data_IF_292432683908
#
_entry.id   IF_292432683908
#
_cell.length_a   1.000
_cell.length_b   1.000
_cell.length_c   1.000
_cell.angle_alpha   90.00
_cell.angle_beta   90.00
_cell.angle_gamma   90.00
#
_symmetry.space_group_name_H-M   'P 1'
#
loop_
_entity.id
_entity.type
_entity.pdbx_description
1 polymer ?
#
# COMPACT_ATOMS: atom_id res chain seq x y z
N UNK A 1 25.92 65.86 -5.52
CA UNK A 1 26.48 64.79 -4.27
C UNK A 1 24.82 63.91 -4.11
N UNK A 2 23.74 64.40 -4.45
CA UNK A 2 22.76 64.00 -4.52
C UNK A 2 22.03 62.89 -5.52
N UNK A 3 22.90 62.46 -6.32
CA UNK A 3 22.96 61.50 -7.62
C UNK A 3 23.32 59.86 -6.95
N UNK A 4 25.19 60.08 -6.28
CA UNK A 4 25.44 58.78 -5.48
C UNK A 4 24.18 58.01 -4.53
N UNK A 5 23.71 59.08 -3.63
CA UNK A 5 23.13 58.94 -2.25
C UNK A 5 21.95 57.63 -2.93
N UNK A 6 21.13 58.17 -4.29
CA UNK A 6 20.13 57.93 -4.65
C UNK A 6 20.35 56.31 -5.52
N UNK A 7 21.65 55.99 -6.07
CA UNK A 7 22.16 55.04 -6.77
C UNK A 7 22.98 54.05 -5.94
N UNK A 8 23.26 54.49 -4.77
CA UNK A 8 23.52 53.45 -3.44
C UNK A 8 22.51 53.28 -2.52
N UNK A 9 21.44 53.80 -2.44
CA UNK A 9 19.90 52.75 -1.75
C UNK A 9 19.21 52.20 -2.50
N UNK A 10 19.15 52.67 -4.27
CA UNK A 10 18.63 51.77 -5.54
C UNK A 10 19.52 50.08 -5.44
N UNK A 11 21.07 50.45 -5.05
CA UNK A 11 21.72 49.44 -5.00
C UNK A 11 21.53 48.53 -3.66
N UNK A 12 21.16 49.21 -2.67
CA UNK A 12 21.55 48.42 -1.13
C UNK A 12 19.74 47.71 -1.41
N UNK A 13 18.69 48.36 -2.11
CA UNK A 13 17.44 48.03 -2.02
C UNK A 13 17.07 46.50 -2.71
N UNK A 14 17.71 46.86 -3.81
CA UNK A 14 17.98 45.38 -4.94
C UNK A 14 18.97 44.34 -4.44
N UNK A 15 19.46 44.30 -3.49
CA UNK A 15 20.19 43.41 -2.89
C UNK A 15 19.27 42.98 -1.68
N UNK A 16 18.99 43.49 -1.04
CA UNK A 16 18.16 43.00 -0.05
C UNK A 16 16.73 41.70 -0.80
N UNK A 17 16.26 42.75 -1.51
CA UNK A 17 14.97 41.78 -2.50
C UNK A 17 15.55 40.51 -3.45
N UNK A 18 16.72 40.68 -3.58
CA UNK A 18 17.64 39.52 -4.31
C UNK A 18 17.63 38.32 -3.21
N UNK A 19 18.31 38.83 -2.01
CA UNK A 19 18.49 37.56 -0.13
C UNK A 19 16.89 37.51 -0.23
N UNK A 20 16.02 38.18 0.12
CA UNK A 20 14.21 37.75 0.64
C UNK A 20 14.14 36.42 -0.80
N UNK A 21 14.54 36.57 -1.75
CA UNK A 21 13.83 35.72 -2.76
C UNK A 21 14.71 34.42 -2.93
N UNK A 22 16.02 34.45 -2.58
CA UNK A 22 16.55 33.67 -2.15
C UNK A 22 16.07 32.62 -1.01
N UNK A 23 15.91 33.22 -0.19
CA UNK A 23 15.54 32.57 1.33
C UNK A 23 14.32 32.00 1.17
N UNK A 24 13.09 32.63 0.34
CA UNK A 24 11.89 31.86 0.08
C UNK A 24 11.98 31.16 -1.17
N UNK A 25 12.77 30.53 -2.15
CA UNK A 25 13.18 29.96 -2.81
C UNK A 25 13.82 28.51 -1.79
N UNK A 26 14.48 28.92 -1.13
CA UNK A 26 15.02 28.03 -0.47
C UNK A 26 14.39 27.21 0.68
N UNK A 27 13.52 28.35 0.83
CA UNK A 27 12.01 27.90 1.58
C UNK A 27 11.34 26.90 1.18
N UNK A 28 10.72 27.17 0.00
CA UNK A 28 9.60 26.57 -0.90
C UNK A 28 10.60 25.42 -1.29
N UNK A 29 11.14 25.05 -1.59
CA UNK A 29 12.58 24.05 -1.79
C UNK A 29 12.36 22.90 -0.63
N UNK A 30 12.42 23.04 0.43
CA UNK A 30 12.35 22.22 1.57
C UNK A 30 11.34 22.16 1.62
N UNK A 31 9.92 22.91 1.78
CA UNK A 31 8.88 22.45 2.01
C UNK A 31 8.37 21.52 0.54
N UNK A 32 8.78 21.47 -0.52
CA UNK A 32 8.56 20.55 -1.99
C UNK A 32 9.46 19.27 -1.26
N UNK A 33 10.41 19.18 -0.55
CA UNK A 33 10.81 17.92 -0.64
C UNK A 33 10.36 17.48 1.03
N UNK A 34 9.80 17.79 1.84
CA UNK A 34 9.15 17.27 2.66
C UNK A 34 7.93 16.49 2.28
N UNK A 35 7.40 17.44 1.64
CA UNK A 35 6.31 17.04 0.65
C UNK A 35 6.49 15.51 0.26
N UNK A 36 7.45 15.60 -0.58
CA UNK A 36 8.20 14.24 -1.09
C UNK A 36 8.34 13.68 -0.05
N UNK A 37 9.04 13.19 0.39
CA UNK A 37 9.04 12.28 1.67
C UNK A 37 7.74 12.09 2.33
N UNK A 38 7.22 13.19 2.37
CA UNK A 38 5.63 12.77 2.56
C UNK A 38 4.52 11.70 2.44
N UNK A 39 5.04 11.63 0.71
CA UNK A 39 4.00 11.21 -0.27
C UNK A 39 4.65 9.75 -0.29
N UNK A 40 6.73 9.54 -0.24
CA UNK A 40 6.97 8.62 -0.36
C UNK A 40 7.54 7.30 1.10
N UNK A 41 6.86 8.30 2.00
CA UNK A 41 6.96 7.10 2.79
C UNK A 41 5.57 7.03 4.22
N UNK A 42 4.65 7.46 2.68
CA UNK A 42 2.92 7.58 3.62
C UNK A 42 2.31 5.66 3.64
N UNK A 43 2.38 5.65 4.63
CA UNK A 43 2.58 3.95 4.85
C UNK A 43 0.56 3.52 3.63
N UNK A 44 1.39 2.62 3.18
CA UNK A 44 0.19 1.95 2.12
C UNK A 44 -0.94 1.27 3.24
N UNK A 45 -1.97 1.74 3.00
CA UNK A 45 -3.21 1.19 3.56
C UNK A 45 -3.79 -0.20 2.97
N UNK A 46 -2.92 -0.48 2.00
CA UNK A 46 -3.72 -1.93 1.01
C UNK A 46 -2.29 -2.15 0.32
N UNK A 47 -2.32 -3.82 0.05
CA UNK A 47 -1.33 -3.88 -0.68
C UNK A 47 -0.90 -3.44 -2.23
N UNK A 48 -1.73 -3.17 -2.37
CA UNK A 48 -2.05 -2.22 -4.43
C UNK A 48 -0.97 -0.85 -4.38
N UNK A 49 -1.32 -0.52 -3.19
CA UNK A 49 -0.11 0.69 -2.83
C UNK A 49 1.26 0.65 -2.50
N UNK A 50 1.80 -1.20 -2.65
CA UNK A 50 3.31 -1.41 -2.29
C UNK A 50 3.72 -0.74 -3.75
N UNK A 51 4.98 0.65 -3.26
CA UNK A 51 5.13 0.94 -4.39
C UNK A 51 6.30 1.07 -4.16
N UNK A 52 7.19 0.77 -5.75
CA UNK A 52 8.51 0.96 -5.28
C UNK A 52 9.45 3.02 -5.71
N UNK A 53 9.19 3.22 -4.10
CA UNK A 53 9.27 4.20 -4.02
C UNK A 53 10.59 5.12 -5.01
N UNK A 54 11.60 3.68 -4.68
CA UNK A 54 13.33 4.53 -4.96
C UNK A 54 12.62 4.85 -6.82
N UNK A 55 12.14 3.54 -7.39
CA UNK A 55 12.15 4.07 -8.77
C UNK A 55 11.08 5.26 -9.33
N UNK A 56 9.89 5.67 -7.93
CA UNK A 56 9.19 6.48 -8.55
C UNK A 56 9.80 7.75 -8.32
N UNK A 57 10.75 7.77 -7.57
CA UNK A 57 11.44 9.50 -7.50
C UNK A 57 12.13 9.69 -8.76
N UNK A 58 13.51 8.38 -8.76
CA UNK A 58 14.36 8.60 -9.77
C UNK A 58 13.35 8.49 -11.51
N UNK A 59 12.34 8.14 -11.31
CA UNK A 59 11.51 8.58 -12.68
C UNK A 59 11.28 9.74 -12.76
N UNK A 60 10.85 10.55 -11.63
CA UNK A 60 10.15 11.58 -11.54
C UNK A 60 11.33 13.00 -11.95
N UNK A 61 12.89 12.82 -11.30
CA UNK A 61 13.70 13.80 -11.31
C UNK A 61 14.17 13.59 -12.97
N UNK A 62 14.58 12.14 -12.97
CA UNK A 62 14.29 12.19 -14.92
C UNK A 62 13.59 13.48 -15.75
N UNK A 63 11.99 13.13 -15.40
CA UNK A 63 11.63 13.56 -16.07
C UNK A 63 11.69 15.05 -16.10
N UNK A 64 11.56 15.83 -14.25
CA UNK A 64 11.93 17.22 -14.59
C UNK A 64 13.34 17.84 -14.99
N UNK A 65 14.44 16.86 -15.08
CA UNK A 65 15.58 17.41 -15.80
C UNK A 65 15.58 17.42 -17.40
N UNK A 66 14.86 16.34 -17.58
CA UNK A 66 14.64 16.44 -19.57
C UNK A 66 13.72 17.11 -19.93
N UNK A 67 12.46 17.76 -18.94
CA UNK A 67 11.89 18.86 -19.14
C UNK A 67 10.80 17.66 -19.89
N UNK A 68 10.20 16.61 -19.50
CA UNK A 68 9.83 15.57 -20.97
C UNK A 68 8.91 14.41 -19.99
N UNK A 69 7.24 14.70 -19.87
CA UNK A 69 6.73 15.78 -19.94
C UNK A 69 7.48 17.17 -19.63
N UNK A 70 6.68 18.21 -20.56
CA UNK A 70 6.58 19.30 -20.07
C UNK A 70 6.20 19.94 -18.87
N UNK A 71 6.82 19.89 -17.52
CA UNK A 71 6.46 20.30 -16.36
C UNK A 71 4.69 21.57 -16.13
N UNK A 72 5.22 22.65 -17.04
CA UNK A 72 3.87 23.06 -17.15
C UNK A 72 2.79 22.45 -17.61
N UNK A 73 2.46 21.53 -18.33
CA UNK A 73 1.50 21.14 -18.77
C UNK A 73 0.60 20.79 -17.35
N UNK A 74 1.29 20.08 -16.50
CA UNK A 74 0.86 19.52 -15.42
C UNK A 74 -0.20 20.13 -14.85
N UNK A 75 0.05 22.11 -14.78
CA UNK A 75 -0.90 22.75 -14.40
C UNK A 75 -2.31 23.08 -15.01
N UNK A 76 -2.17 22.50 -16.04
CA UNK A 76 -3.66 22.59 -16.66
C UNK A 76 -4.13 20.95 -16.49
N UNK A 77 -3.70 19.69 -15.97
CA UNK A 77 -4.56 18.57 -15.36
C UNK A 77 -5.65 19.08 -13.90
N UNK A 78 -6.99 18.94 -14.60
CA UNK A 78 -7.99 19.12 -13.70
C UNK A 78 -8.10 18.28 -12.52
N UNK A 79 -8.16 18.75 -11.55
CA UNK A 79 -8.04 18.10 -9.98
C UNK A 79 -9.96 18.04 -9.78
N UNK A 80 -10.06 17.04 -11.21
CA UNK A 80 -11.36 16.54 -11.40
C UNK A 80 -12.05 15.35 -9.77
N UNK A 81 -12.49 15.73 -8.99
CA UNK A 81 -12.93 14.52 -8.04
C UNK A 81 -14.18 13.47 -8.64
N UNK A 82 -14.69 13.98 -9.57
CA UNK A 82 -15.20 12.83 -10.30
C UNK A 82 -14.97 11.24 -10.46
N UNK A 83 -15.45 10.91 -9.89
CA UNK A 83 -14.87 9.05 -9.56
C UNK A 83 -15.12 8.36 -11.29
N UNK A 84 -14.26 7.81 -11.50
CA UNK A 84 -14.44 6.73 -13.39
C UNK A 84 -15.44 5.44 -12.53
N UNK A 85 -15.92 5.42 -13.80
CA UNK A 85 -17.41 4.13 -13.48
C UNK A 85 -16.21 3.06 -13.47
N UNK A 86 -15.10 2.62 -14.24
CA UNK A 86 -14.33 1.83 -14.12
C UNK A 86 -13.40 1.78 -12.92
N UNK A 87 -12.91 0.63 -12.47
CA UNK A 87 -11.98 0.41 -11.26
C UNK A 87 -10.85 0.75 -12.27
N UNK A 88 -9.79 0.13 -13.26
CA UNK A 88 -8.95 0.30 -13.55
C UNK A 88 -8.42 1.61 -13.92
N UNK A 89 -10.07 2.78 -13.90
CA UNK A 89 -9.85 3.99 -14.86
C UNK A 89 -9.34 4.46 -12.93
N UNK A 90 -10.18 4.65 -12.00
CA UNK A 90 -10.10 5.10 -11.11
C UNK A 90 -8.63 4.85 -10.26
N UNK A 91 -7.71 3.57 -10.66
CA UNK A 91 -6.90 3.78 -10.19
C UNK A 91 -5.54 4.18 -11.00
N UNK A 92 -5.63 4.03 -12.03
CA UNK A 92 -4.68 5.22 -13.09
C UNK A 92 -4.66 6.33 -12.70
N UNK A 93 -5.94 6.70 -12.26
CA UNK A 93 -6.37 8.24 -11.79
C UNK A 93 -5.57 8.64 -10.33
N UNK A 94 -5.56 7.57 -9.57
CA UNK A 94 -4.50 7.77 -8.49
C UNK A 94 -3.50 7.67 -8.60
N UNK A 95 -2.97 7.29 -9.79
CA UNK A 95 -1.32 7.14 -9.55
C UNK A 95 -1.19 8.30 -10.91
N UNK A 96 -1.90 8.94 -11.68
CA UNK A 96 -1.43 9.60 -11.86
C UNK A 96 -1.02 11.16 -11.16
N UNK A 97 -2.31 11.31 -10.32
CA UNK A 97 -2.53 12.42 -9.24
C UNK A 97 -0.81 12.24 -8.51
N UNK A 98 -0.17 11.28 -8.56
CA UNK A 98 1.02 10.97 -7.38
C UNK A 98 1.83 11.33 -8.85
N UNK A 99 1.68 11.07 -9.89
CA UNK A 99 2.92 11.15 -10.88
C UNK A 99 3.53 12.70 -10.83
N UNK A 100 2.12 13.02 -10.82
CA UNK A 100 2.58 14.55 -11.19
C UNK A 100 2.89 15.58 -9.97
N UNK A 101 1.99 15.00 -8.70
CA UNK A 101 2.95 15.63 -7.70
C UNK A 101 4.25 15.64 -7.24
N UNK A 102 5.07 14.25 -7.53
CA UNK A 102 6.20 13.71 -7.41
C UNK A 102 7.01 14.81 -8.45
N UNK A 103 6.97 14.98 -10.04
CA UNK A 103 7.20 15.42 -10.98
C UNK A 103 7.77 16.79 -11.08
N UNK A 104 6.51 17.53 -10.33
CA UNK A 104 6.45 19.35 -10.39
C UNK A 104 7.31 19.33 -8.53
N UNK A 105 7.72 18.59 -7.42
CA UNK A 105 8.55 18.51 -6.42
C UNK A 105 9.97 18.23 -6.83
N UNK A 106 10.21 17.36 -8.06
CA UNK A 106 11.32 17.38 -8.48
C UNK A 106 11.91 18.53 -9.66
N UNK A 107 10.44 18.80 -9.66
CA UNK A 107 10.92 20.11 -11.01
C UNK A 107 11.16 21.43 -9.90
N UNK A 108 10.48 21.86 -8.97
CA UNK A 108 11.16 22.71 -8.07
C UNK A 108 12.62 22.69 -7.55
N UNK A 109 12.98 21.20 -7.02
CA UNK A 109 14.43 21.04 -6.80
C UNK A 109 15.28 21.42 -7.96
N UNK A 110 15.25 20.31 -8.96
CA UNK A 110 15.75 20.84 -10.25
C UNK A 110 15.61 22.75 -10.32
N UNK A 111 15.27 22.89 -10.66
CA UNK A 111 15.02 24.45 -10.57
C UNK A 111 16.20 25.21 -9.33
N UNK A 112 16.04 25.12 -8.38
CA UNK A 112 16.66 25.59 -7.52
C UNK A 112 17.80 25.10 -7.10
N UNK A 113 18.38 23.75 -7.62
CA UNK A 113 19.52 23.56 -7.04
C UNK A 113 20.68 23.42 -8.25
N UNK A 114 19.62 23.39 -9.82
CA UNK A 114 20.75 23.37 -10.75
C UNK A 114 20.36 24.56 -12.10
N UNK A 115 19.71 25.23 -11.64
CA UNK A 115 19.15 26.49 -12.77
C UNK A 115 19.17 27.44 -12.33
N UNK A 116 18.88 27.68 -10.77
CA UNK A 116 19.10 29.20 -10.33
C UNK A 116 20.60 29.47 -10.09
N UNK A 117 21.25 28.20 -9.40
CA UNK A 117 23.11 28.45 -9.77
C UNK A 117 23.62 29.16 -10.97
N UNK A 118 23.08 28.70 -12.43
CA UNK A 118 23.36 29.46 -13.28
C UNK A 118 23.22 30.36 -13.63
N UNK A 119 21.87 30.77 -13.10
CA UNK A 119 21.79 32.20 -13.22
C UNK A 119 22.54 33.01 -12.96
N UNK A 120 22.98 33.04 -11.81
CA UNK A 120 23.73 33.67 -11.05
C UNK A 120 25.55 33.68 -11.38
N UNK A 121 25.59 32.50 -11.88
CA UNK A 121 27.09 32.55 -12.69
C UNK A 121 27.46 33.07 -14.46
N UNK A 122 26.18 32.57 -14.90
CA UNK A 122 26.50 33.15 -16.27
C UNK A 122 25.49 34.89 -16.59
N UNK A 123 24.81 35.18 -15.82
CA UNK A 123 24.06 36.49 -16.30
C UNK A 123 24.99 37.68 -15.33
N UNK A 124 25.63 38.73 -16.30
CA UNK A 124 26.31 39.55 -15.21
C UNK A 124 25.51 41.21 -15.04
N UNK A 125 24.49 40.97 -15.73
CA UNK A 125 23.57 42.00 -15.95
C UNK A 125 22.99 42.13 -14.63
N UNK A 126 22.61 42.97 -13.74
CA UNK A 126 21.63 42.82 -12.65
C UNK A 126 20.29 43.24 -12.49
N UNK A 127 19.88 43.80 -13.44
CA UNK A 127 18.42 44.04 -13.69
C UNK A 127 17.94 42.91 -14.69
N UNK A 128 18.69 42.13 -15.90
CA UNK A 128 18.19 40.98 -16.26
C UNK A 128 18.40 39.55 -15.00
N UNK A 129 19.42 39.79 -14.28
CA UNK A 129 19.41 38.43 -13.78
C UNK A 129 18.30 38.46 -12.67
N UNK A 130 17.53 39.66 -12.15
CA UNK A 130 16.61 39.67 -11.04
C UNK A 130 15.10 39.48 -12.01
N UNK A 131 15.32 40.16 -12.93
CA UNK A 131 13.90 39.62 -13.83
C UNK A 131 14.20 38.31 -14.21
N UNK A 132 14.90 37.23 -14.38
CA UNK A 132 14.86 36.23 -14.75
C UNK A 132 14.78 35.01 -13.12
N UNK A 133 15.35 35.61 -11.87
CA UNK A 133 14.82 35.32 -10.98
C UNK A 133 13.34 35.36 -10.84
N UNK A 134 12.91 36.40 -11.37
CA UNK A 134 11.63 36.45 -10.60
C UNK A 134 10.37 35.45 -11.61
N UNK A 135 11.21 35.73 -12.50
CA UNK A 135 10.30 34.29 -13.50
C UNK A 135 10.45 33.05 -12.90
N UNK A 136 11.72 32.63 -12.51
CA UNK A 136 11.84 30.95 -12.48
C UNK A 136 11.34 30.99 -10.81
N UNK A 137 11.21 32.28 -9.92
CA UNK A 137 10.19 32.06 -8.72
C UNK A 137 8.68 31.80 -8.83
N UNK A 138 8.23 32.34 -10.21
CA UNK A 138 7.11 32.41 -10.53
C UNK A 138 6.74 30.93 -10.63
N UNK A 139 7.47 30.41 -11.39
CA UNK A 139 7.24 28.83 -11.90
C UNK A 139 7.66 27.50 -10.51
N UNK A 140 8.58 27.74 -9.74
CA UNK A 140 8.54 27.36 -8.66
C UNK A 140 7.67 27.21 -7.58
N UNK A 141 6.94 28.57 -7.47
CA UNK A 141 5.40 28.93 -6.51
C UNK A 141 4.42 27.89 -7.59
N UNK A 142 3.84 27.81 -8.80
CA UNK A 142 3.22 27.25 -9.26
C UNK A 142 3.86 25.92 -9.27
N UNK A 143 4.78 25.89 -9.42
CA UNK A 143 5.15 23.89 -9.58
C UNK A 143 4.54 23.34 -8.07
N UNK A 144 5.15 24.35 -6.82
CA UNK A 144 4.87 23.62 -5.65
C UNK A 144 3.05 23.56 -5.41
N UNK A 145 2.79 24.88 -5.99
CA UNK A 145 0.84 24.98 -5.22
C UNK A 145 0.57 23.55 -6.16
N UNK A 146 0.89 23.15 -7.65
CA UNK A 146 0.23 21.80 -8.45
C UNK A 146 0.36 20.82 -7.27
N UNK A 147 2.13 20.46 -7.15
CA UNK A 147 2.19 19.91 -6.20
C UNK A 147 1.21 19.31 -5.09
N UNK A 148 0.93 20.16 -4.42
CA UNK A 148 0.44 20.17 -2.99
C UNK A 148 -1.28 20.22 -3.20
N UNK A 149 -1.83 20.68 -4.47
CA UNK A 149 -3.13 19.81 -4.94
C UNK A 149 -3.23 18.73 -5.21
N UNK A 150 -2.46 17.90 -5.94
CA UNK A 150 -2.18 17.08 -6.54
C UNK A 150 -1.73 15.55 -5.44
N UNK A 151 -1.10 16.38 -4.58
CA UNK A 151 -0.79 15.54 -3.33
C UNK A 151 -2.57 15.27 -2.49
N UNK A 152 -3.18 16.14 -2.44
CA UNK A 152 -4.12 16.31 -2.10
C UNK A 152 -5.18 15.58 -2.74
N UNK A 153 -5.63 15.56 -3.75
CA UNK A 153 -6.18 14.94 -4.72
C UNK A 153 -5.95 13.10 -4.99
N UNK A 154 -5.07 13.06 -5.27
CA UNK A 154 -4.24 11.76 -4.87
C UNK A 154 -4.70 10.75 -3.59
N UNK A 155 -4.65 11.35 -2.04
CA UNK A 155 -4.56 10.81 -0.90
C UNK A 155 -6.28 10.91 -0.62
N UNK A 156 -7.39 11.99 -0.95
CA UNK A 156 -8.95 11.81 -1.04
C UNK A 156 -9.05 10.76 -1.99
N UNK A 157 -8.44 10.09 -2.97
CA UNK A 157 -9.02 9.35 -3.87
C UNK A 157 -8.53 7.98 -3.48
N UNK A 158 -6.72 7.69 -2.99
CA UNK A 158 -7.12 6.35 -2.01
C UNK A 158 -8.02 6.26 -1.27
N UNK A 159 -8.37 7.30 -0.27
CA UNK A 159 -9.16 7.25 0.79
C UNK A 159 -10.42 6.82 0.64
N UNK A 160 -10.99 7.29 -0.55
CA UNK A 160 -12.38 6.69 -1.19
C UNK A 160 -12.35 5.16 -1.89
N UNK A 161 -11.15 4.90 -2.66
CA UNK A 161 -11.00 3.64 -2.56
C UNK A 161 -10.68 2.34 -1.14
N UNK A 162 -10.08 2.77 -0.76
CA UNK A 162 -10.14 1.56 0.75
C UNK A 162 -11.22 2.12 1.67
N UNK A 163 -11.74 2.84 1.64
CA UNK A 163 -12.91 3.11 2.61
C UNK A 163 -14.49 2.95 2.01
N UNK A 164 -14.28 2.62 0.60
CA UNK A 164 -15.60 1.95 -0.22
C UNK A 164 -16.05 0.45 0.25
N UNK A 165 -17.52 0.53 0.27
CA UNK A 165 -17.98 -0.51 0.86
C UNK A 165 -17.71 -1.95 0.51
N UNK A 166 -17.21 -1.61 -0.88
CA UNK A 166 -16.19 -3.42 -1.53
C UNK A 166 -15.44 -3.78 -1.16
N UNK A 167 -14.34 -2.83 -0.74
CA UNK A 167 -12.94 -2.59 -0.07
C UNK A 167 -13.33 -2.87 1.55
N UNK A 168 -14.05 -2.73 2.30
CA UNK A 168 -14.20 -3.00 3.63
C UNK A 168 -15.15 -4.40 3.62
N UNK A 169 -15.94 -4.90 2.75
CA UNK A 169 -16.61 -6.16 2.58
C UNK A 169 -15.32 -7.59 2.21
N UNK A 170 -14.03 -6.90 1.36
CA UNK A 170 -13.07 -7.82 0.98
C UNK A 170 -12.38 -8.35 2.46
N UNK A 171 -11.98 -6.50 2.82
CA UNK A 171 -11.27 -6.89 4.18
C UNK A 171 -11.91 -8.11 5.36
N UNK A 172 -13.21 -7.28 5.25
CA UNK A 172 -14.34 -8.63 6.19
C UNK A 172 -14.26 -10.19 6.22
N UNK A 173 -13.99 -10.10 4.38
CA UNK A 173 -14.21 -11.42 4.19
C UNK A 173 -12.94 -12.25 4.32
N UNK A 174 -11.69 -11.30 3.97
CA UNK A 174 -10.05 -11.86 4.67
C UNK A 174 -10.16 -12.34 5.71
N UNK A 175 -10.51 -11.19 6.33
CA UNK A 175 -10.46 -11.56 8.41
C UNK A 175 -11.42 -12.83 8.28
N UNK A 176 -12.72 -12.68 8.14
CA UNK A 176 -13.39 -14.36 8.77
C UNK A 176 -12.88 -15.43 8.40
N UNK A 177 -11.95 -15.28 6.84
CA UNK A 177 -11.47 -16.57 6.57
C UNK A 177 -9.95 -16.75 7.30
N UNK A 178 -9.32 -15.83 7.85
CA UNK A 178 -7.91 -16.07 8.31
C UNK A 178 -8.52 -16.43 9.95
N UNK A 179 -9.71 -16.11 10.30
CA UNK A 179 -10.14 -16.38 12.09
C UNK A 179 -10.35 -18.15 11.49
N UNK A 180 -11.27 -18.40 10.25
CA UNK A 180 -11.56 -19.88 10.06
C UNK A 180 -10.53 -20.75 9.58
N UNK A 181 -8.99 -19.96 9.53
CA UNK A 181 -8.23 -20.71 8.61
C UNK A 181 -7.24 -21.12 10.18
N UNK A 182 -6.99 -20.20 10.99
CA UNK A 182 -6.53 -20.33 12.37
C UNK A 182 -7.25 -21.19 13.48
N UNK A 183 -8.70 -21.84 13.31
CA UNK A 183 -9.38 -22.27 13.90
C UNK A 183 -9.69 -23.81 13.14
N UNK A 184 -9.44 -23.89 12.27
CA UNK A 184 -9.08 -25.20 11.49
C UNK A 184 -7.41 -25.59 11.78
N UNK A 185 -6.81 -24.54 11.62
CA UNK A 185 -4.68 -25.02 11.83
C UNK A 185 -5.00 -25.35 13.68
N UNK A 186 -5.79 -24.97 14.37
CA UNK A 186 -5.98 -25.53 15.90
C UNK A 186 -6.42 -26.46 15.80
N UNK A 187 -7.32 -26.99 15.41
CA UNK A 187 -8.43 -28.21 15.52
C UNK A 187 -7.66 -29.09 14.69
N UNK A 188 -6.48 -29.32 13.64
CA UNK A 188 -5.69 -30.26 13.24
C UNK A 188 -4.84 -30.59 14.28
N UNK A 189 -4.14 -29.63 15.02
CA UNK A 189 -3.35 -29.89 16.01
C UNK A 189 -3.63 -30.51 17.28
N UNK A 190 -5.14 -30.28 17.69
CA UNK A 190 -5.65 -30.64 18.82
C UNK A 190 -5.93 -32.51 18.71
N UNK A 191 -6.23 -33.07 17.00
CA UNK A 191 -7.07 -33.60 16.96
C UNK A 191 -5.32 -34.85 16.35
N UNK A 192 -4.37 -34.27 16.13
CA UNK A 192 -2.99 -34.93 15.89
C UNK A 192 -2.52 -35.12 17.10
N UNK A 193 -2.94 -34.64 18.29
CA UNK A 193 -2.36 -34.93 20.13
C UNK A 193 -3.55 -35.76 20.61
N UNK A 194 -4.91 -35.81 20.42
CA UNK A 194 -5.52 -37.05 20.51
C UNK A 194 -5.06 -38.15 19.91
N UNK A 195 -5.39 -38.33 18.56
CA UNK A 195 -5.02 -39.58 17.94
C UNK A 195 -3.10 -39.90 17.98
N UNK A 196 -2.56 -39.09 18.73
CA UNK A 196 -1.44 -39.69 19.10
C UNK A 196 -1.27 -40.59 21.13
N UNK A 197 -1.70 -39.24 21.79
CA UNK A 197 -1.59 -39.32 22.83
C UNK A 197 -2.87 -40.32 23.88
N UNK A 198 -3.85 -40.29 23.03
CA UNK A 198 -5.18 -41.02 23.75
C UNK A 198 -5.50 -42.15 22.69
N UNK A 199 -4.45 -43.00 22.30
CA UNK A 199 -4.53 -44.35 21.63
C UNK A 199 -5.62 -45.12 21.97
N UNK A 200 -6.52 -45.99 21.62
CA UNK A 200 -6.91 -47.14 22.22
C UNK A 200 -5.30 -47.92 22.50
N UNK A 201 -5.68 -49.26 23.64
CA UNK A 201 -4.65 -50.60 23.41
C UNK A 201 -4.94 -51.69 22.46
N UNK A 202 -6.01 -51.01 21.71
CA UNK A 202 -6.27 -51.84 20.31
C UNK A 202 -6.10 -51.06 18.95
N UNK A 203 -5.81 -49.86 19.44
CA UNK A 203 -6.20 -48.99 18.18
C UNK A 203 -7.08 -48.07 17.96
N UNK A 204 -7.49 -47.19 16.97
CA UNK A 204 -8.65 -46.34 16.62
C UNK A 204 -9.35 -47.36 16.39
N UNK A 205 -10.88 -47.00 16.21
CA UNK A 205 -11.90 -47.92 15.44
C UNK A 205 -12.35 -47.24 13.90
N UNK A 206 -13.01 -47.08 13.38
CA UNK A 206 -13.06 -46.77 12.13
C UNK A 206 -13.42 -45.26 12.54
N UNK A 207 -13.06 -44.13 11.61
CA UNK A 207 -13.14 -42.68 11.46
C UNK A 207 -14.30 -42.66 11.92
N UNK A 208 -15.31 -42.66 11.72
CA UNK A 208 -16.86 -42.16 11.88
C UNK A 208 -16.91 -42.28 13.17
N UNK A 209 -16.71 -43.58 13.84
CA UNK A 209 -16.47 -43.91 15.35
C UNK A 209 -15.57 -43.66 16.55
N UNK A 210 -14.58 -43.23 15.71
CA UNK A 210 -13.37 -42.78 16.57
C UNK A 210 -13.22 -40.75 16.83
N UNK A 211 -14.44 -40.18 15.81
CA UNK A 211 -14.12 -39.00 15.52
C UNK A 211 -14.99 -38.24 17.18
N UNK A 212 -16.37 -39.23 17.05
CA UNK A 212 -16.88 -38.91 18.78
C UNK A 212 -15.93 -39.28 19.79
N UNK A 213 -15.30 -40.15 19.97
CA UNK A 213 -14.81 -40.48 21.04
C UNK A 213 -13.11 -39.15 21.10
N UNK A 214 -12.90 -38.69 19.70
CA UNK A 214 -11.98 -37.67 20.00
C UNK A 214 -12.36 -36.34 20.42
N UNK A 215 -13.60 -36.13 20.33
CA UNK A 215 -14.32 -35.38 20.66
C UNK A 215 -14.82 -35.10 21.62
N UNK A 216 -14.72 -36.16 22.71
CA UNK A 216 -15.21 -36.00 24.04
C UNK A 216 -14.01 -35.86 24.47
N UNK A 217 -12.69 -36.34 24.27
CA UNK A 217 -11.24 -35.72 24.82
C UNK A 217 -10.96 -34.45 24.48
N UNK A 218 -11.52 -34.20 23.59
CA UNK A 218 -11.21 -32.35 23.49
C UNK A 218 -11.98 -31.77 23.73
N UNK A 219 -13.47 -31.66 23.94
CA UNK A 219 -14.34 -30.74 24.03
C UNK A 219 -14.34 -30.07 25.99
N UNK A 220 -13.39 -31.02 27.02
CA UNK A 220 -13.29 -30.21 28.19
C UNK A 220 -12.26 -29.45 27.89
N UNK A 221 -11.58 -29.32 27.06
CA UNK A 221 -10.13 -28.80 26.80
C UNK A 221 -10.61 -27.15 25.72
N UNK A 222 -11.26 -27.67 24.93
CA UNK A 222 -12.21 -26.58 24.43
C UNK A 222 -12.97 -25.10 25.27
N UNK A 223 -13.65 -25.89 26.71
CA UNK A 223 -14.11 -25.26 27.82
C UNK A 223 -13.64 -24.74 28.54
N UNK A 224 -12.16 -25.69 28.94
CA UNK A 224 -11.27 -24.87 29.56
C UNK A 224 -10.43 -23.59 29.32
N UNK A 225 -10.29 -24.00 28.22
CA UNK A 225 -9.29 -22.93 27.34
C UNK A 225 -9.72 -21.86 26.89
N UNK A 226 -11.59 -21.83 26.67
CA UNK A 226 -12.58 -20.99 25.93
C UNK A 226 -11.96 -20.91 24.54
N UNK A 227 -11.37 -21.87 23.87
CA UNK A 227 -10.96 -21.73 22.59
C UNK A 227 -11.56 -22.39 21.43
N UNK A 228 -11.70 -21.40 20.44
CA UNK A 228 -12.80 -20.70 19.38
C UNK A 228 -13.04 -21.22 18.38
N UNK A 229 -13.38 -22.71 19.29
CA UNK A 229 -13.83 -24.03 18.03
C UNK A 229 -14.94 -24.21 19.05
N UNK A 230 -16.10 -25.32 18.11
CA UNK A 230 -17.56 -26.16 18.74
C UNK A 230 -17.56 -26.11 19.88
N UNK A 231 -18.30 -26.09 20.45
CA UNK A 231 -18.60 -25.99 22.03
C UNK A 231 -20.06 -27.78 22.55
N UNK A 232 -20.49 -27.61 20.94
CA UNK A 232 -21.24 -28.84 20.62
C UNK A 232 -20.49 -29.78 19.93
N UNK A 233 -20.56 -30.66 20.95
CA UNK A 233 -20.07 -32.31 20.96
C UNK A 233 -20.20 -33.02 19.82
N UNK A 234 -21.17 -33.04 18.81
CA UNK A 234 -21.78 -33.96 17.54
C UNK A 234 -21.33 -32.68 16.74
N UNK A 235 -21.04 -31.50 16.11
CA UNK A 235 -20.47 -30.66 15.27
C UNK A 235 -18.99 -30.64 15.23
N UNK A 236 -18.64 -30.93 16.68
CA UNK A 236 -17.09 -31.30 16.48
C UNK A 236 -16.93 -32.23 16.15
N UNK A 237 -17.23 -33.40 16.51
CA UNK A 237 -17.26 -34.93 15.65
C UNK A 237 -17.06 -34.85 14.27
N UNK A 238 -18.67 -34.19 14.16
CA UNK A 238 -18.32 -33.85 12.44
C UNK A 238 -17.28 -33.26 11.75
N UNK A 239 -16.53 -32.09 12.52
CA UNK A 239 -15.63 -31.44 11.85
C UNK A 239 -14.16 -32.42 11.83
N UNK A 240 -14.21 -32.90 13.37
CA UNK A 240 -13.30 -34.20 13.04
C UNK A 240 -13.14 -35.33 12.19
N UNK A 241 -14.25 -35.84 12.03
CA UNK A 241 -14.51 -36.87 11.16
C UNK A 241 -13.94 -36.71 9.49
N UNK A 242 -14.44 -35.35 9.23
CA UNK A 242 -13.95 -34.62 8.01
C UNK A 242 -12.76 -34.35 7.86
N UNK A 243 -11.99 -33.75 9.08
CA UNK A 243 -10.53 -33.34 8.98
C UNK A 243 -10.09 -35.24 8.98
N UNK A 244 -10.17 -35.80 9.54
CA UNK A 244 -9.74 -37.03 9.53
C UNK A 244 -9.36 -37.72 8.15
N UNK A 245 -10.45 -37.58 7.18
CA UNK A 245 -10.87 -38.07 6.01
C UNK A 245 -10.47 -37.29 4.76
N UNK A 246 -10.16 -35.87 4.93
CA UNK A 246 -9.72 -35.19 3.96
C UNK A 246 -8.45 -34.72 3.99
N UNK A 247 -7.80 -34.52 5.23
CA UNK A 247 -6.53 -33.82 5.23
C UNK A 247 -4.86 -35.03 5.99
N UNK A 248 -4.22 -34.98 4.73
CA UNK A 248 -3.43 -35.83 3.92
C UNK A 248 -2.47 -36.52 5.19
N UNK A 249 -2.03 -35.70 6.59
CA UNK A 249 -1.49 -35.69 7.34
C UNK A 249 -2.13 -36.38 8.80
N UNK A 250 -2.95 -35.87 9.51
CA UNK A 250 -3.93 -36.58 9.82
C UNK A 250 -4.43 -37.55 9.53
N UNK A 251 -4.87 -38.19 8.35
CA UNK A 251 -5.81 -39.13 7.49
C UNK A 251 -4.17 -40.48 7.95
N UNK A 252 -3.03 -40.27 7.60
CA UNK A 252 -1.77 -40.58 7.41
C UNK A 252 -1.31 -41.36 9.11
N UNK A 253 -1.52 -40.62 10.11
CA UNK A 253 -1.40 -40.05 11.37
C UNK A 253 -2.69 -41.41 11.92
N UNK A 254 -3.72 -41.43 11.02
CA UNK A 254 -4.98 -42.34 12.20
C UNK A 254 -4.08 -43.85 11.58
N UNK A 255 -4.29 -43.86 10.09
CA UNK A 255 -3.76 -45.21 9.20
C UNK A 255 -2.71 -46.03 10.13
N UNK A 256 -1.47 -45.26 10.78
CA UNK A 256 -0.80 -45.80 11.69
C UNK A 256 -1.37 -46.23 13.08
N UNK A 257 -2.30 -45.70 13.63
CA UNK A 257 -2.73 -45.89 14.97
C UNK A 257 -4.32 -46.71 14.81
N UNK A 258 -4.76 -47.31 13.65
CA UNK A 258 -6.15 -47.23 13.54
C UNK A 258 -6.28 -48.55 13.24
N UNK A 259 -7.23 -49.55 13.10
CA UNK A 259 -7.38 -50.97 13.21
C UNK A 259 -7.64 -51.09 11.76
N UNK A 260 -8.59 -50.13 11.14
CA UNK A 260 -8.83 -50.24 9.36
C UNK A 260 -8.57 -48.53 8.90
N UNK A 261 -7.85 -48.44 7.55
CA UNK A 261 -7.51 -47.32 6.81
C UNK A 261 -8.70 -46.67 6.30
N UNK A 262 -8.37 -45.17 6.89
CA UNK A 262 -9.23 -44.41 6.21
C UNK A 262 -9.31 -44.51 4.71
N UNK A 263 -10.34 -44.47 3.77
CA UNK A 263 -10.36 -44.85 2.25
C UNK A 263 -10.08 -43.63 2.01
N UNK A 264 -9.43 -44.20 0.77
CA UNK A 264 -9.09 -42.73 0.24
C UNK A 264 -10.38 -41.27 -0.67
N UNK A 265 -10.00 -40.76 -0.28
CA UNK A 265 -11.11 -39.45 -0.64
C UNK A 265 -10.66 -39.28 -2.47
N UNK A 266 -12.22 -40.00 -3.37
CA UNK A 266 -11.84 -40.08 -4.74
C UNK A 266 -11.99 -38.57 -5.22
N UNK A 267 -10.54 -38.91 -5.67
CA UNK A 267 -10.22 -37.63 -6.60
C UNK A 267 -11.56 -37.38 -8.27
N UNK A 268 -11.58 -36.18 -7.90
CA UNK A 268 -13.22 -36.06 -8.65
C UNK A 268 -12.14 -35.80 -9.89
N UNK A 269 -12.36 -36.68 -10.94
CA UNK A 269 -11.96 -36.58 -12.28
C UNK A 269 -12.91 -35.43 -12.69
N UNK A 270 -11.60 -34.43 -12.72
CA UNK A 270 -12.12 -33.32 -13.62
C UNK A 270 -12.87 -33.96 -14.96
N UNK A 271 -14.41 -33.56 -15.25
CA UNK A 271 -14.70 -34.07 -16.40
C UNK A 271 -14.40 -32.60 -17.21
N UNK A 272 -13.46 -32.64 -17.80
CA UNK A 272 -13.76 -31.46 -19.19
C UNK A 272 -14.67 -31.32 -20.03
N UNK A 273 -15.96 -31.61 -19.98
CA UNK A 273 -16.42 -30.58 -21.02
C UNK A 273 -15.72 -29.84 -21.73
N UNK A 274 -15.55 -30.32 -23.52
CA UNK A 274 -14.91 -30.03 -24.73
C UNK A 274 -16.45 -29.70 -25.22
N UNK A 275 -16.79 -28.82 -25.17
CA UNK A 275 -17.85 -28.54 -26.28
C UNK A 275 -17.21 -28.42 -27.67
N UNK A 276 -17.59 -29.27 -28.56
CA UNK A 276 -17.33 -28.91 -29.65
C UNK A 276 -18.31 -28.62 -30.56
#
# INVERSE_FOLDING_TARGET
MSRSETDEQQHHRGLQDTQALKDLMAEVDKMATDLGDALLHEQPKSEKDAIDHEEQWHTALQQAMGRSPDPMNDWEVPINSSLPRKKDDFQKKIDNHLSIALRQIAFVSHLNQNWIPKIYENINEDNRRQLMLRDEYTKIAKSFACAYQHATAWRMLKDFRDNSPAARQEKANQAKQEIKDEKEVMLRALIKGALSKHRPSGGWERYDLAAPVIASVLHPLIQEYSLPLPDDIDLLSEKIRKLIFTEPRLRKIYNENGIQPVPEPHKMRKVNFTFR
#
